data_IF_861253543931
#
_entry.id   IF_861253543931
#
_cell.length_a   1.000
_cell.length_b   1.000
_cell.length_c   1.000
_cell.angle_alpha   90.00
_cell.angle_beta   90.00
_cell.angle_gamma   90.00
#
_symmetry.space_group_name_H-M   'P 1'
#
loop_
_entity.id
_entity.type
_entity.pdbx_description
1 polymer ?
#
# COMPACT_ATOMS: atom_id res chain seq x y z
N UNK A 1 -9.74 1.84 19.86
CA UNK A 1 -8.48 2.69 18.86
C UNK A 1 -8.07 2.87 17.68
N UNK A 2 -8.09 4.60 17.55
CA UNK A 2 -8.41 4.79 16.00
C UNK A 2 -7.31 5.60 16.06
N UNK A 3 -6.46 4.72 14.47
CA UNK A 3 -5.41 4.85 14.05
C UNK A 3 -5.76 6.13 12.45
N UNK A 4 -5.41 7.02 12.41
CA UNK A 4 -4.86 8.46 11.48
C UNK A 4 -4.20 8.61 10.47
N UNK A 5 -4.55 9.04 9.36
CA UNK A 5 -3.66 9.01 8.08
C UNK A 5 -2.13 9.64 8.42
N UNK A 6 -1.11 8.94 8.22
CA UNK A 6 0.05 9.84 8.25
C UNK A 6 0.95 8.82 9.87
N UNK A 7 0.28 7.94 10.30
CA UNK A 7 0.62 6.93 11.26
C UNK A 7 1.17 5.85 10.95
N UNK A 8 2.45 5.58 11.20
CA UNK A 8 2.90 3.93 11.20
C UNK A 8 2.65 3.15 12.14
N UNK A 9 1.86 2.17 12.53
CA UNK A 9 1.51 1.01 13.04
C UNK A 9 2.23 -0.25 12.95
N UNK A 10 2.10 -0.70 14.18
CA UNK A 10 2.74 -2.35 14.39
C UNK A 10 0.95 -3.06 13.91
N UNK A 11 1.27 -3.81 13.12
CA UNK A 11 -0.37 -4.32 12.82
C UNK A 11 -0.38 -5.63 12.13
N UNK A 12 -0.88 -6.74 12.68
CA UNK A 12 -1.08 -7.95 12.30
C UNK A 12 -1.87 -8.12 11.02
N UNK A 13 -0.61 -9.03 10.04
CA UNK A 13 -1.03 -9.10 8.75
C UNK A 13 -0.50 -10.53 8.41
N UNK A 14 -1.76 -10.98 7.93
CA UNK A 14 -1.55 -12.37 7.60
C UNK A 14 -1.09 -12.74 6.35
N UNK A 15 0.24 -13.38 6.05
CA UNK A 15 0.78 -14.45 5.24
C UNK A 15 0.76 -15.68 4.58
N UNK A 16 0.39 -15.72 3.40
CA UNK A 16 -0.28 -16.80 2.48
C UNK A 16 1.63 -17.55 2.46
N UNK A 17 1.31 -18.71 2.43
CA UNK A 17 2.82 -19.43 2.57
C UNK A 17 2.47 -20.93 2.11
N UNK A 18 3.50 -21.45 0.71
CA UNK A 18 3.04 -22.70 0.13
C UNK A 18 4.21 -23.67 0.98
N UNK A 19 3.52 -25.29 1.12
CA UNK A 19 4.67 -25.99 1.47
C UNK A 19 5.14 -27.00 0.27
N UNK A 20 6.14 -27.92 0.58
CA UNK A 20 6.80 -28.45 -0.98
C UNK A 20 5.25 -29.00 -1.51
N UNK A 21 4.20 -30.07 -0.87
CA UNK A 21 3.37 -30.42 -1.18
C UNK A 21 2.20 -29.27 -1.85
N UNK A 22 2.20 -28.27 -1.62
CA UNK A 22 1.47 -27.38 -2.23
C UNK A 22 0.51 -26.60 -1.21
N UNK A 23 0.61 -27.07 -0.24
CA UNK A 23 -0.76 -26.82 0.90
C UNK A 23 -0.71 -25.22 1.38
N UNK A 24 -1.35 -24.58 1.61
CA UNK A 24 -1.32 -23.31 1.93
C UNK A 24 -1.22 -23.23 3.44
N UNK A 25 -0.65 -22.43 3.79
CA UNK A 25 -0.31 -22.13 5.44
C UNK A 25 -1.05 -20.89 5.72
N UNK A 26 -1.28 -20.08 6.42
CA UNK A 26 -1.36 -18.68 6.54
C UNK A 26 -0.71 -18.52 8.22
N UNK A 27 0.10 -17.73 7.58
CA UNK A 27 0.84 -17.38 9.41
C UNK A 27 0.65 -15.81 9.09
N UNK A 28 0.21 -15.35 10.88
CA UNK A 28 0.08 -13.85 10.80
C UNK A 28 1.47 -13.32 11.12
N UNK A 29 1.83 -12.41 10.87
CA UNK A 29 3.38 -11.54 11.65
C UNK A 29 2.88 -10.11 11.74
N UNK A 30 3.81 -9.71 12.48
CA UNK A 30 3.31 -8.19 13.08
C UNK A 30 4.72 -7.53 12.11
N UNK A 31 3.82 -6.51 11.34
CA UNK A 31 4.86 -5.55 10.47
C UNK A 31 4.24 -3.87 10.76
N UNK A 32 5.23 -3.02 10.26
CA UNK A 32 5.27 -1.90 10.92
C UNK A 32 4.11 -1.38 9.39
N UNK A 33 3.40 -0.36 9.45
CA UNK A 33 2.94 -0.50 8.56
C UNK A 33 2.30 1.36 8.10
N UNK A 34 2.33 1.87 7.34
CA UNK A 34 1.88 3.10 7.40
C UNK A 34 0.15 3.44 6.75
N UNK A 35 -0.66 4.77 7.80
CA UNK A 35 -1.72 4.33 7.65
C UNK A 35 -1.97 5.31 6.43
N UNK A 36 -2.32 5.09 5.38
CA UNK A 36 -2.63 5.85 4.18
C UNK A 36 -4.15 6.29 4.20
N UNK A 37 -5.51 5.88 4.52
CA UNK A 37 -6.48 5.75 4.49
C UNK A 37 -7.04 5.28 5.67
N UNK A 38 -8.08 6.40 6.04
CA UNK A 38 -8.85 5.74 7.47
C UNK A 38 -10.32 5.74 7.18
N UNK A 39 -10.71 5.36 5.85
CA UNK A 39 -11.95 4.88 5.31
C UNK A 39 -12.94 6.00 4.94
N UNK A 40 -12.34 7.23 4.94
CA UNK A 40 -12.78 8.45 4.41
C UNK A 40 -12.55 8.01 2.69
N UNK A 41 -11.60 7.33 2.13
CA UNK A 41 -12.29 7.19 0.49
C UNK A 41 -10.82 8.22 -0.38
N UNK A 42 -9.96 8.46 0.52
CA UNK A 42 -9.09 9.42 -0.22
C UNK A 42 -8.60 8.82 -1.59
N UNK A 43 -8.18 7.19 -1.26
CA UNK A 43 -7.47 6.64 -2.41
C UNK A 43 -8.07 5.46 -2.15
N UNK A 44 -8.65 4.74 -2.30
CA UNK A 44 -9.64 4.05 -2.57
C UNK A 44 -11.13 4.54 -2.65
N UNK A 45 -12.18 3.38 -2.67
CA UNK A 45 -13.61 3.96 -2.63
C UNK A 45 -13.70 3.72 -1.36
N UNK A 46 -14.68 4.32 -0.58
CA UNK A 46 -14.95 4.60 0.83
C UNK A 46 -15.64 3.47 1.81
N UNK A 47 -14.87 3.33 2.81
CA UNK A 47 -14.99 2.51 3.63
C UNK A 47 -15.07 2.45 5.07
N UNK A 48 -15.93 2.76 5.52
CA UNK A 48 -16.75 3.55 6.68
C UNK A 48 -15.41 2.13 8.05
N UNK A 49 -15.54 1.28 7.86
CA UNK A 49 -14.96 0.14 8.38
C UNK A 49 -13.85 -0.38 8.43
N UNK A 50 -13.00 0.15 7.82
CA UNK A 50 -11.64 -0.75 7.34
C UNK A 50 -10.77 0.77 7.20
N UNK A 51 -9.18 0.42 7.04
CA UNK A 51 -8.15 1.26 6.86
C UNK A 51 -7.67 0.54 5.58
N UNK A 52 -6.59 1.30 4.89
CA UNK A 52 -5.88 1.24 3.65
C UNK A 52 -4.37 1.49 4.51
N UNK A 53 -3.47 -0.01 4.10
CA UNK A 53 -2.20 0.38 5.08
C UNK A 53 -1.27 0.32 3.55
N UNK A 54 0.21 0.94 3.95
CA UNK A 54 1.06 0.55 3.05
C UNK A 54 2.32 -0.24 4.11
N UNK A 55 2.67 -1.52 3.51
CA UNK A 55 3.67 -2.08 4.70
C UNK A 55 5.23 -1.49 4.01
N UNK A 56 5.60 -1.69 4.85
CA UNK A 56 7.10 -0.98 5.39
C UNK A 56 8.05 -2.30 5.02
N UNK A 57 8.94 -2.41 4.31
CA UNK A 57 9.98 -3.62 4.32
C UNK A 57 11.50 -2.80 4.35
N UNK A 58 12.22 -4.12 4.75
CA UNK A 58 13.61 -3.49 4.72
C UNK A 58 14.46 -3.88 3.21
N UNK A 59 13.51 -4.52 2.66
CA UNK A 59 14.50 -5.44 1.29
C UNK A 59 14.10 -3.90 0.27
N UNK A 60 15.70 -3.27 -0.33
CA UNK A 60 15.02 -2.97 -1.12
C UNK A 60 15.04 -3.50 -2.58
N UNK A 61 14.11 -2.73 -3.70
CA UNK A 61 13.35 -3.58 -4.35
C UNK A 61 13.56 -2.39 -5.64
N UNK A 62 14.14 -2.90 -6.89
CA UNK A 62 14.05 -1.87 -8.40
C UNK A 62 13.11 -1.65 -8.56
N UNK A 63 11.55 -1.65 -8.20
CA UNK A 63 10.69 -1.50 -8.40
C UNK A 63 10.33 -0.12 -7.58
N UNK A 64 10.81 0.59 -7.16
CA UNK A 64 10.70 2.10 -6.75
C UNK A 64 9.87 1.97 -5.06
N UNK A 65 10.53 1.23 -4.29
CA UNK A 65 9.77 1.52 -2.98
C UNK A 65 10.40 2.96 -2.60
N UNK A 66 9.41 3.53 -2.05
CA UNK A 66 9.84 4.75 -1.35
C UNK A 66 10.77 4.52 0.33
N UNK A 67 12.09 4.94 -0.03
CA UNK A 67 12.39 5.22 1.32
C UNK A 67 12.36 6.08 2.38
N UNK A 68 12.17 5.77 3.61
CA UNK A 68 12.16 6.67 4.84
C UNK A 68 13.17 6.94 5.21
N UNK A 69 13.79 8.37 4.71
CA UNK A 69 14.86 9.30 4.94
C UNK A 69 15.08 8.59 6.45
N UNK A 70 14.16 9.65 7.32
CA UNK A 70 14.33 10.09 8.40
C UNK A 70 14.02 8.26 9.51
N UNK A 71 14.37 7.12 8.56
CA UNK A 71 14.11 5.42 9.60
C UNK A 71 14.43 5.98 10.73
N UNK A 72 15.96 5.71 11.18
CA UNK A 72 16.31 6.34 12.13
C UNK A 72 16.19 7.25 13.73
N UNK A 73 15.68 8.50 13.23
CA UNK A 73 14.76 9.26 13.84
C UNK A 73 13.35 9.10 14.37
N UNK A 74 13.02 8.01 13.47
CA UNK A 74 11.32 7.65 13.88
C UNK A 74 11.43 6.70 14.83
N UNK A 75 12.61 6.13 14.84
CA UNK A 75 12.63 4.65 15.63
C UNK A 75 12.53 3.50 15.36
N UNK A 76 12.72 3.49 13.82
CA UNK A 76 12.68 1.95 12.79
C UNK A 76 14.23 1.23 13.47
N UNK A 77 14.07 0.24 13.41
CA UNK A 77 15.57 -0.40 13.86
C UNK A 77 16.64 -0.41 12.60
N UNK A 78 15.79 -0.61 11.28
CA UNK A 78 16.62 -0.98 9.64
C UNK A 78 16.25 0.06 9.04
N UNK A 79 16.91 0.30 7.98
CA UNK A 79 16.58 1.09 6.74
C UNK A 79 15.87 0.88 6.36
N UNK A 80 14.33 1.24 6.08
CA UNK A 80 13.11 0.88 5.63
C UNK A 80 12.01 1.29 4.48
N UNK A 81 11.81 1.12 3.67
CA UNK A 81 10.97 1.22 2.77
C UNK A 81 9.72 1.21 2.58
N UNK A 82 8.95 2.19 2.11
CA UNK A 82 7.28 1.89 1.95
C UNK A 82 6.99 1.05 0.48
N UNK A 83 6.31 0.09 0.99
CA UNK A 83 5.52 -0.88 -0.42
C UNK A 83 4.72 0.33 -0.31
N UNK A 84 5.04 0.99 -1.51
CA UNK A 84 3.62 2.05 -2.65
C UNK A 84 3.05 0.97 -3.41
N UNK A 85 3.31 0.56 -4.36
CA UNK A 85 2.88 -0.51 -5.44
C UNK A 85 1.56 -1.55 -4.32
N UNK A 86 1.53 -1.77 -3.32
CA UNK A 86 1.05 -2.87 -2.99
C UNK A 86 -0.06 -2.26 -1.74
N UNK A 87 -1.03 -1.15 -1.89
CA UNK A 87 -2.20 -1.12 -0.92
C UNK A 87 -2.52 -2.26 -0.26
N UNK A 88 -3.08 -2.30 1.46
CA UNK A 88 -4.09 -3.56 1.41
C UNK A 88 -4.76 -2.42 2.64
N UNK A 89 -5.76 -3.38 2.34
CA UNK A 89 -7.12 -3.42 3.73
C UNK A 89 -6.65 -4.02 4.69
N UNK A 90 -7.00 -3.69 5.77
CA UNK A 90 -7.13 -4.02 7.35
C UNK A 90 -8.35 -3.33 8.04
N UNK A 91 -8.50 -4.22 9.34
CA UNK A 91 -9.43 -3.79 9.58
C UNK A 91 -8.83 -3.17 11.28
N UNK A 92 -9.65 -2.54 11.99
CA UNK A 92 -9.13 -2.11 13.39
C UNK A 92 -8.59 -3.28 14.16
N UNK A 93 -8.98 -4.34 14.62
CA UNK A 93 -8.65 -5.45 15.61
C UNK A 93 -7.15 -5.91 15.01
N UNK A 94 -6.56 -5.67 13.89
CA UNK A 94 -5.59 -5.96 13.41
C UNK A 94 -4.63 -4.87 13.65
N UNK A 95 -4.80 -3.36 14.33
CA UNK A 95 -3.95 -2.22 14.44
C UNK A 95 -3.29 -2.96 16.14
N UNK A 96 -2.08 -2.83 16.37
CA UNK A 96 -1.52 -3.60 17.93
C UNK A 96 -0.95 -2.05 18.69
N UNK A 97 -0.33 -1.45 17.92
CA UNK A 97 0.33 -0.01 18.40
C UNK A 97 0.96 0.96 17.52
N UNK A 98 0.95 2.09 17.81
CA UNK A 98 1.20 3.35 17.46
C UNK A 98 2.91 3.06 17.22
N UNK A 99 3.64 3.26 16.49
CA UNK A 99 4.87 3.57 16.58
C UNK A 99 5.69 5.29 15.95
N UNK A 100 4.90 5.92 14.95
CA UNK A 100 5.17 7.23 15.04
C UNK A 100 4.51 8.09 13.89
N UNK A 101 4.76 9.21 13.79
CA UNK A 101 3.94 9.96 12.92
C UNK A 101 5.01 10.42 11.91
N UNK A 102 4.47 10.15 10.34
CA UNK A 102 5.33 10.93 9.45
C UNK A 102 5.16 12.49 9.37
N UNK A 103 5.68 13.25 9.05
CA UNK A 103 5.87 14.58 8.65
C UNK A 103 4.39 14.79 7.27
N UNK A 104 3.71 16.25 6.91
CA UNK A 104 2.90 16.42 6.18
C UNK A 104 3.66 15.96 5.00
N UNK A 105 4.91 16.58 4.87
CA UNK A 105 5.85 16.51 3.62
C UNK A 105 6.29 15.22 3.24
N UNK A 106 6.71 14.57 4.34
CA UNK A 106 7.06 13.13 3.82
C UNK A 106 5.47 12.21 3.28
N UNK A 107 4.44 12.31 3.90
CA UNK A 107 3.46 11.50 3.74
C UNK A 107 2.35 12.54 2.35
N UNK A 108 3.25 13.65 1.63
CA UNK A 108 2.84 14.19 0.41
C UNK A 108 3.68 13.28 -0.37
N UNK A 109 4.79 13.53 -0.22
CA UNK A 109 5.60 12.61 -0.88
C UNK A 109 5.35 11.05 -1.46
N UNK A 110 5.00 10.53 -0.41
CA UNK A 110 4.14 9.23 -0.72
C UNK A 110 2.95 8.87 -1.02
N UNK A 111 2.00 10.20 -0.92
CA UNK A 111 0.87 9.96 -1.64
C UNK A 111 1.41 10.43 -3.40
N UNK A 112 1.51 11.57 -3.60
CA UNK A 112 2.26 11.72 -5.05
C UNK A 112 3.03 10.30 -5.62
N UNK A 113 3.73 9.70 -5.27
CA UNK A 113 4.42 7.94 -5.78
C UNK A 113 2.83 7.54 -5.76
N UNK A 114 2.33 7.45 -4.85
CA UNK A 114 0.81 6.29 -5.11
C UNK A 114 0.03 7.18 -6.44
N UNK A 115 0.12 8.34 -6.21
CA UNK A 115 -1.09 8.57 -7.18
C UNK A 115 0.02 8.72 -8.54
N UNK A 116 1.02 8.66 -8.78
CA UNK A 116 1.90 8.13 -9.71
C UNK A 116 1.99 6.93 -10.63
N UNK A 117 1.67 5.92 -9.67
CA UNK A 117 1.48 4.58 -9.84
C UNK A 117 -0.06 4.03 -10.35
N UNK A 118 -1.31 4.72 -9.77
CA UNK A 118 -2.54 4.80 -10.16
C UNK A 118 -2.46 5.06 -11.46
N UNK A 119 -2.25 6.64 -11.94
CA UNK A 119 -2.22 7.00 -12.83
C UNK A 119 -1.79 6.37 -14.11
N UNK A 120 -0.75 5.94 -14.08
CA UNK A 120 0.03 5.49 -15.41
C UNK A 120 -0.46 3.54 -15.50
N UNK A 121 -1.28 3.16 -13.92
CA UNK A 121 -1.85 1.90 -14.44
C UNK A 121 -3.68 1.77 -14.98
N UNK A 122 -4.35 3.26 -14.77
CA UNK A 122 -5.51 3.74 -15.47
C UNK A 122 -4.92 3.94 -17.09
N UNK A 123 -4.09 4.38 -16.95
CA UNK A 123 -3.34 4.81 -18.77
C UNK A 123 -3.49 3.87 -19.27
N UNK A 124 -2.80 3.14 -18.84
CA UNK A 124 -2.44 1.73 -19.96
C UNK A 124 -4.09 1.25 -20.08
N UNK A 125 -4.50 0.68 -18.72
CA UNK A 125 -6.19 0.11 -18.86
C UNK A 125 -6.96 1.12 -19.95
N UNK A 126 -6.87 2.27 -20.31
CA UNK A 126 -7.97 3.43 -21.35
C UNK A 126 -7.06 2.72 -22.51
N UNK A 127 -5.93 3.05 -22.86
CA UNK A 127 -5.07 2.89 -23.38
C UNK A 127 -5.17 1.86 -24.54
N UNK A 128 -5.20 0.26 -23.81
CA UNK A 128 -5.60 -0.96 -24.51
C UNK A 128 -7.21 -1.03 -24.92
N UNK A 129 -7.92 -0.42 -23.70
CA UNK A 129 -9.59 -0.31 -24.03
C UNK A 129 -9.82 0.21 -25.25
N UNK A 130 -9.26 1.14 -25.41
CA UNK A 130 -9.08 2.43 -26.66
C UNK A 130 -8.82 1.65 -27.97
N UNK A 131 -7.78 0.66 -27.92
CA UNK A 131 -7.40 0.80 -28.98
C UNK A 131 -8.18 -1.07 -29.40
N UNK A 132 -8.64 -1.54 -28.56
CA UNK A 132 -9.77 -2.68 -28.98
C UNK A 132 -11.17 -2.11 -29.46
N UNK A 133 -11.39 -1.23 -28.87
CA UNK A 133 -12.68 -0.17 -29.44
C UNK A 133 -12.50 0.32 -30.38
N UNK A 134 -11.18 0.54 -31.10
CA UNK A 134 -10.97 0.78 -32.60
C UNK A 134 -11.63 -0.55 -33.47
N UNK A 135 -9.86 -1.63 -32.54
CA UNK A 135 -10.74 -2.46 -33.90
C UNK A 135 -12.05 -3.12 -33.89
N UNK A 136 -12.71 -2.88 -33.24
CA UNK A 136 -14.51 -3.55 -33.32
C UNK A 136 -14.96 -2.46 -34.15
N UNK A 137 -14.70 -1.14 -34.04
CA UNK A 137 -14.96 -0.14 -34.69
C UNK A 137 -14.46 -0.33 -36.56
N UNK A 138 -13.34 -0.81 -36.71
CA UNK A 138 -12.79 -0.84 -37.93
C UNK A 138 -13.44 -2.00 -38.22
N UNK A 139 -13.65 -3.19 -37.82
CA UNK A 139 -14.46 -4.74 -38.22
C UNK A 139 -15.88 -4.59 -38.69
N UNK A 140 -16.57 -3.42 -38.19
CA UNK A 140 -18.02 -3.12 -39.05
C UNK A 140 -17.91 -2.39 -40.00
N UNK A 141 -17.01 -1.49 -40.38
CA UNK A 141 -17.25 -0.93 -41.39
C UNK A 141 -16.49 -1.49 -42.72
#
# INVERSE_FOLDING_TARGET
MKAVIGEIWLVTIPILTYDEEGNVNINLQKRPCLIIDDGRGLIVEQDNKNFHILKLTTQYDKYKRKLIKRWKEIGLKEKSYIRVEMPIKIENQQLIKKITTLSQNELLEIYNEIYKIININALEKMSKKYKESIKDTTKIC
#
